data_IF_161309761188
#
_entry.id   IF_161309761188
#
_cell.length_a   1.000
_cell.length_b   1.000
_cell.length_c   1.000
_cell.angle_alpha   90.00
_cell.angle_beta   90.00
_cell.angle_gamma   90.00
#
_symmetry.space_group_name_H-M   'P 1'
#
loop_
_entity.id
_entity.type
_entity.pdbx_description
1 polymer ?
#
# COMPACT_ATOMS: atom_id res chain seq x y z
N UNK A 1 -3.37 72.00 -38.32
CA UNK A 1 -2.01 72.91 -38.08
C UNK A 1 -2.31 73.03 -36.30
N UNK A 2 -1.57 72.62 -35.83
CA UNK A 2 -1.31 73.09 -34.51
C UNK A 2 -1.23 74.42 -34.29
N UNK A 3 -0.86 75.17 -33.47
CA UNK A 3 -0.04 74.56 -31.53
C UNK A 3 -0.21 75.20 -30.36
N UNK A 4 0.23 74.16 -29.52
CA UNK A 4 0.93 74.90 -28.26
C UNK A 4 -0.60 74.88 -27.09
N UNK A 5 -0.46 74.31 -25.84
CA UNK A 5 0.23 73.89 -24.77
C UNK A 5 0.39 74.62 -23.22
N UNK A 6 -0.07 74.22 -22.41
CA UNK A 6 0.33 73.87 -21.24
C UNK A 6 -0.50 73.13 -20.10
N UNK A 7 -0.04 72.48 -19.28
CA UNK A 7 0.34 71.62 -18.35
C UNK A 7 -1.54 71.52 -17.23
N UNK A 8 -1.52 70.56 -17.30
CA UNK A 8 -1.94 69.90 -15.80
C UNK A 8 -2.53 68.49 -15.30
N UNK A 9 -1.77 67.77 -14.85
CA UNK A 9 -1.66 66.61 -13.98
C UNK A 9 -2.87 65.55 -14.16
N UNK A 10 -2.07 64.13 -14.82
CA UNK A 10 -1.98 63.11 -14.98
C UNK A 10 -1.89 62.55 -13.81
N UNK A 11 -2.57 62.26 -12.67
CA UNK A 11 -2.21 60.75 -11.64
C UNK A 11 -2.04 59.95 -12.46
N UNK A 12 -0.63 59.40 -12.12
CA UNK A 12 -0.52 57.67 -12.22
C UNK A 12 -0.38 57.25 -10.49
N UNK A 13 -1.08 56.22 -10.78
CA UNK A 13 -0.85 55.30 -10.07
C UNK A 13 0.06 54.09 -9.88
N UNK A 14 1.86 54.70 -9.53
CA UNK A 14 2.34 53.81 -9.46
C UNK A 14 2.97 54.14 -8.01
N UNK A 15 2.99 53.40 -7.28
CA UNK A 15 3.60 53.13 -5.88
C UNK A 15 3.82 51.57 -5.25
N UNK A 16 5.27 50.93 -5.67
CA UNK A 16 5.45 50.34 -5.02
C UNK A 16 5.41 49.47 -3.84
N UNK A 17 5.20 48.01 -4.26
CA UNK A 17 4.69 47.33 -3.12
C UNK A 17 6.00 46.93 -2.49
N UNK A 18 5.68 47.48 -1.32
CA UNK A 18 6.62 47.80 0.39
C UNK A 18 7.32 46.02 0.17
N UNK A 19 8.36 45.50 0.35
CA UNK A 19 8.89 44.64 0.54
C UNK A 19 9.24 43.78 1.57
N UNK A 20 8.51 44.23 2.87
CA UNK A 20 8.66 44.45 4.21
C UNK A 20 7.43 43.38 5.04
N UNK A 21 6.50 43.25 4.11
CA UNK A 21 5.34 42.42 4.69
C UNK A 21 5.49 40.91 4.89
N UNK A 22 6.81 40.32 3.88
CA UNK A 22 6.61 38.84 4.14
C UNK A 22 7.62 38.69 5.20
N UNK A 23 7.58 38.55 6.33
CA UNK A 23 8.17 38.22 7.95
C UNK A 23 6.67 38.14 8.93
N UNK A 24 5.91 37.66 9.54
CA UNK A 24 5.96 36.40 10.29
C UNK A 24 4.21 35.57 11.00
N UNK A 25 4.30 34.72 10.37
CA UNK A 25 3.67 33.67 11.09
C UNK A 25 5.38 32.70 11.08
N UNK A 26 5.55 32.39 12.47
CA UNK A 26 6.99 31.56 12.31
C UNK A 26 6.28 29.85 12.40
N UNK A 27 5.78 29.53 11.24
CA UNK A 27 5.38 27.98 11.59
C UNK A 27 7.19 27.68 11.42
N UNK A 28 7.18 26.83 12.57
CA UNK A 28 8.76 25.45 12.48
C UNK A 28 9.19 25.03 11.20
N UNK A 29 10.17 24.78 10.49
CA UNK A 29 10.74 24.20 9.35
C UNK A 29 9.81 22.98 9.47
N UNK A 30 9.76 22.11 10.73
CA UNK A 30 9.16 21.29 11.02
C UNK A 30 7.36 21.15 10.94
N UNK A 31 7.12 22.33 11.07
CA UNK A 31 5.38 22.67 11.10
C UNK A 31 5.32 22.26 9.57
N UNK A 32 6.13 23.33 8.57
CA UNK A 32 5.58 23.01 7.31
C UNK A 32 6.21 22.00 6.49
N UNK A 33 7.33 21.39 6.87
CA UNK A 33 7.69 19.57 6.58
C UNK A 33 6.07 18.72 7.13
N UNK A 34 5.95 18.99 7.80
CA UNK A 34 4.42 17.95 8.02
C UNK A 34 3.03 18.44 7.57
N UNK A 35 3.23 19.79 7.24
CA UNK A 35 2.12 20.47 6.66
C UNK A 35 2.05 19.96 4.81
N UNK A 36 2.83 20.03 4.52
CA UNK A 36 4.01 19.09 3.17
C UNK A 36 3.59 18.26 2.59
N UNK A 37 3.57 17.01 3.67
CA UNK A 37 3.77 15.71 3.58
C UNK A 37 2.44 14.81 4.22
N UNK A 38 1.97 15.21 5.17
CA UNK A 38 0.79 14.57 6.14
C UNK A 38 -0.59 15.13 5.25
N UNK A 39 -1.03 16.59 5.28
CA UNK A 39 -1.94 17.01 5.16
C UNK A 39 -2.26 16.38 3.44
N UNK A 40 -1.98 16.18 2.50
CA UNK A 40 -2.59 15.43 1.29
C UNK A 40 -2.31 13.61 1.31
N UNK A 41 -1.67 13.25 2.02
CA UNK A 41 -1.62 12.03 2.60
C UNK A 41 -3.35 11.62 3.76
N UNK A 42 -3.45 12.51 3.95
CA UNK A 42 -4.90 12.15 4.80
C UNK A 42 -5.92 12.57 4.29
N UNK A 43 -5.74 13.42 3.04
CA UNK A 43 -6.80 13.87 2.15
C UNK A 43 -7.07 12.92 1.39
N UNK A 44 -5.95 12.24 0.82
CA UNK A 44 -5.93 10.98 0.05
C UNK A 44 -6.96 9.75 0.27
N UNK A 45 -6.49 10.01 2.17
CA UNK A 45 -7.20 8.77 2.95
C UNK A 45 -8.65 8.74 2.56
N UNK A 46 -8.92 10.15 2.81
CA UNK A 46 -10.52 10.67 2.97
C UNK A 46 -11.23 10.20 1.57
N UNK A 47 -10.21 10.48 0.71
CA UNK A 47 -10.69 10.57 -0.77
C UNK A 47 -11.39 9.07 -1.43
N UNK A 48 -10.23 8.05 -0.74
CA UNK A 48 -10.37 6.84 -0.29
C UNK A 48 -11.71 6.45 0.05
N UNK A 49 -12.07 6.84 1.36
CA UNK A 49 -12.93 6.72 1.92
C UNK A 49 -14.50 6.98 1.15
N UNK A 50 -14.47 8.19 0.79
CA UNK A 50 -15.48 9.03 0.32
C UNK A 50 -15.77 8.41 -1.13
N UNK A 51 -15.10 7.17 -2.21
CA UNK A 51 -15.56 6.91 -2.78
C UNK A 51 -15.99 5.75 -2.87
N UNK A 52 -16.05 4.92 -1.44
CA UNK A 52 -17.06 3.73 -0.86
C UNK A 52 -16.06 3.01 -1.41
N UNK A 53 -14.38 2.57 -1.50
CA UNK A 53 -13.35 1.64 -1.96
C UNK A 53 -13.21 0.92 -0.79
N UNK A 54 -13.11 1.79 0.38
CA UNK A 54 -12.39 1.29 1.46
C UNK A 54 -13.37 1.81 2.73
N UNK A 55 -13.72 0.71 4.20
CA UNK A 55 -14.08 1.49 5.34
C UNK A 55 -12.92 2.12 5.32
N UNK A 56 -13.22 3.29 6.94
CA UNK A 56 -12.49 4.04 7.27
C UNK A 56 -11.42 3.06 8.36
N UNK A 57 -12.12 2.27 8.95
CA UNK A 57 -11.51 0.90 9.91
C UNK A 57 -10.63 0.29 9.38
N UNK A 58 -10.67 -0.03 7.71
CA UNK A 58 -9.41 -0.47 6.63
C UNK A 58 -8.64 0.11 6.56
N UNK A 59 -9.28 1.45 6.28
CA UNK A 59 -7.77 2.19 5.31
C UNK A 59 -6.83 2.39 6.84
N UNK A 60 -7.53 2.81 8.14
CA UNK A 60 -6.70 2.74 9.27
C UNK A 60 -6.03 1.97 9.98
N UNK A 61 -6.52 0.92 9.58
CA UNK A 61 -5.60 -0.86 9.70
C UNK A 61 -4.35 -1.53 8.80
N UNK A 62 -5.05 -0.60 7.59
CA UNK A 62 -3.58 -0.97 6.26
C UNK A 62 -2.53 -0.23 6.98
N UNK A 63 -2.73 0.85 7.07
CA UNK A 63 -1.47 2.08 7.70
C UNK A 63 -0.72 1.27 8.65
N UNK A 64 -1.68 1.18 9.63
CA UNK A 64 -1.05 0.55 10.78
C UNK A 64 -0.67 -0.44 10.79
N UNK A 65 -1.28 -1.32 9.79
CA UNK A 65 -0.14 -2.82 10.11
C UNK A 65 0.80 -3.11 9.02
N UNK A 66 0.33 -2.51 7.99
CA UNK A 66 1.42 -2.54 6.49
C UNK A 66 2.46 -1.42 6.42
N UNK A 67 2.79 -0.38 7.62
CA UNK A 67 3.09 0.47 7.60
C UNK A 67 3.38 1.23 8.95
N UNK A 68 3.40 0.22 9.67
CA UNK A 68 3.70 0.14 10.90
C UNK A 68 3.25 1.69 12.08
N UNK A 69 2.55 2.10 11.53
CA UNK A 69 2.22 3.93 11.70
C UNK A 69 1.47 3.78 12.99
N UNK A 70 1.93 4.24 14.15
CA UNK A 70 1.10 4.38 15.67
C UNK A 70 -0.01 4.81 15.41
N UNK A 71 -0.95 5.22 14.37
CA UNK A 71 -2.31 5.82 14.70
C UNK A 71 -2.48 5.94 12.82
N UNK A 72 -4.18 5.48 12.12
CA UNK A 72 -4.18 5.58 11.03
C UNK A 72 -4.43 6.91 10.33
N UNK A 73 -4.38 7.19 9.06
CA UNK A 73 -4.92 8.89 8.26
C UNK A 73 -5.80 9.21 9.06
N UNK A 74 -7.48 8.46 9.14
CA UNK A 74 -8.81 9.39 9.41
C UNK A 74 -8.90 8.68 10.80
N UNK A 75 -8.09 8.40 11.94
CA UNK A 75 -8.16 8.68 13.54
C UNK A 75 -7.38 9.48 13.33
N UNK A 76 -6.23 10.39 12.81
CA UNK A 76 -4.90 11.56 13.15
C UNK A 76 -6.22 12.43 12.40
N UNK A 77 -6.97 12.36 11.66
CA UNK A 77 -7.74 13.63 11.12
C UNK A 77 -8.24 13.76 12.03
N UNK A 78 -9.46 12.83 12.88
CA UNK A 78 -10.52 13.35 13.90
C UNK A 78 -9.65 13.88 15.36
N UNK A 79 -8.25 13.64 15.66
CA UNK A 79 -7.17 14.13 16.07
C UNK A 79 -7.09 16.05 16.06
N UNK A 80 -6.46 15.84 14.61
CA UNK A 80 -6.25 17.10 14.64
C UNK A 80 -7.33 18.21 14.28
N UNK A 81 -8.67 17.32 14.16
CA UNK A 81 -10.28 18.51 13.79
C UNK A 81 -10.25 18.49 12.31
N UNK A 82 -11.15 18.12 11.99
CA UNK A 82 -11.27 18.13 10.50
C UNK A 82 -11.47 19.73 9.73
N UNK A 83 -12.43 20.41 10.40
CA UNK A 83 -12.09 21.72 10.30
C UNK A 83 -10.86 22.51 9.76
N UNK A 84 -9.61 22.37 10.80
CA UNK A 84 -8.13 22.46 10.81
C UNK A 84 -7.54 21.94 9.57
N UNK A 85 -7.83 20.70 9.19
CA UNK A 85 -7.22 20.08 8.23
C UNK A 85 -7.62 20.64 6.87
N UNK A 86 -9.18 20.61 6.67
CA UNK A 86 -9.55 21.37 5.48
C UNK A 86 -9.19 22.61 5.51
N UNK A 87 -8.89 23.49 6.28
CA UNK A 87 -8.72 25.03 6.10
C UNK A 87 -7.07 25.00 5.51
N UNK A 88 -6.29 24.43 6.17
CA UNK A 88 -4.85 24.05 5.98
C UNK A 88 -4.78 23.07 4.29
N UNK A 89 -5.56 22.59 4.41
CA UNK A 89 -5.38 22.29 3.13
C UNK A 89 -6.19 22.84 1.62
N UNK A 90 -7.25 23.89 2.10
CA UNK A 90 -7.54 24.55 1.30
C UNK A 90 -6.46 25.67 0.95
N UNK A 91 -5.40 26.34 2.12
CA UNK A 91 -4.49 27.34 1.68
C UNK A 91 -3.54 26.80 1.12
N UNK A 92 -3.19 25.25 1.18
CA UNK A 92 -2.40 24.87 0.66
C UNK A 92 -2.60 24.42 -1.30
N UNK A 93 -3.98 24.11 -1.40
CA UNK A 93 -4.54 24.33 -3.17
C UNK A 93 -4.39 25.80 -3.55
N UNK A 94 -4.83 26.59 -2.74
CA UNK A 94 -4.55 28.21 -3.17
C UNK A 94 -2.88 28.49 -3.84
N UNK A 95 -2.20 28.26 -2.75
CA UNK A 95 -0.34 28.20 -3.28
C UNK A 95 -0.04 27.28 -4.65
N UNK A 96 -0.74 26.32 -4.43
CA UNK A 96 0.12 25.04 -4.90
C UNK A 96 -0.85 24.78 -6.63
N UNK A 97 -2.46 25.00 -6.52
CA UNK A 97 -3.25 24.67 -7.55
C UNK A 97 -3.06 23.51 -7.39
N UNK A 98 -2.50 22.25 -7.12
CA UNK A 98 -2.90 20.94 -7.19
C UNK A 98 -3.65 20.54 -6.60
N UNK A 99 -4.67 19.38 -7.45
CA UNK A 99 -5.86 19.13 -7.10
C UNK A 99 -6.20 17.80 -5.87
N UNK A 100 -4.66 17.33 -5.96
CA UNK A 100 -4.20 16.64 -4.82
C UNK A 100 -4.45 17.29 -2.95
N UNK A 101 -4.49 18.73 -3.43
CA UNK A 101 -4.25 19.78 -2.08
C UNK A 101 -6.01 20.20 -1.89
N UNK A 102 -6.65 20.19 -2.80
CA UNK A 102 -7.87 20.23 -2.80
C UNK A 102 -8.90 19.71 -2.02
N UNK A 103 -9.36 20.09 -0.72
CA UNK A 103 -9.96 19.18 0.04
C UNK A 103 -11.32 18.40 -0.32
N UNK A 104 -11.11 17.29 0.01
CA UNK A 104 -12.29 16.26 -0.06
C UNK A 104 -13.87 16.81 -0.03
N UNK A 105 -14.55 16.60 -0.65
CA UNK A 105 -15.72 16.88 -0.65
C UNK A 105 -16.61 16.55 1.39
N UNK A 106 -16.25 15.10 1.08
CA UNK A 106 -15.98 14.27 2.06
C UNK A 106 -16.22 15.00 3.76
N UNK A 107 -14.29 15.85 3.53
CA UNK A 107 -13.77 16.14 4.37
C UNK A 107 -14.19 17.52 4.87
N UNK A 108 -14.77 18.27 3.77
CA UNK A 108 -15.59 19.57 3.81
C UNK A 108 -17.07 19.41 4.43
N UNK A 109 -18.01 18.26 4.16
CA UNK A 109 -19.13 17.77 4.66
C UNK A 109 -19.10 17.71 6.45
N UNK A 110 -18.05 16.74 7.00
CA UNK A 110 -17.74 16.38 7.92
C UNK A 110 -16.98 17.63 8.92
N UNK A 111 -16.62 18.39 8.51
CA UNK A 111 -15.93 19.57 8.80
C UNK A 111 -17.18 20.88 9.63
N UNK A 112 -17.86 21.09 8.55
CA UNK A 112 -19.21 21.24 8.54
C UNK A 112 -20.53 20.86 9.75
N UNK A 113 -20.03 19.69 9.62
CA UNK A 113 -21.61 18.87 10.97
C UNK A 113 -20.77 18.72 12.18
N UNK A 114 -18.97 19.19 12.48
CA UNK A 114 -18.34 18.58 13.21
C UNK A 114 -18.15 17.30 13.70
N UNK A 115 -18.48 16.26 12.94
CA UNK A 115 -18.08 15.13 12.64
C UNK A 115 -17.38 14.45 13.06
N UNK A 116 -16.94 12.79 12.78
CA UNK A 116 -15.60 12.08 13.22
C UNK A 116 -15.63 11.20 11.57
N UNK A 117 -14.85 11.04 11.11
CA UNK A 117 -14.32 9.70 10.67
C UNK A 117 -14.44 8.28 11.18
N UNK A 118 -14.25 7.93 12.41
CA UNK A 118 -14.33 6.78 13.12
C UNK A 118 -15.32 7.00 14.62
N UNK A 119 -15.79 8.19 14.78
CA UNK A 119 -17.11 8.16 15.43
C UNK A 119 -17.55 7.00 15.23
N UNK A 120 -18.50 6.81 14.20
CA UNK A 120 -19.75 5.82 13.70
C UNK A 120 -19.19 4.12 13.80
N UNK A 121 -18.04 3.74 14.57
CA UNK A 121 -17.65 2.63 15.02
C UNK A 121 -18.62 2.00 15.66
N UNK A 122 -20.13 2.19 15.49
CA UNK A 122 -21.09 1.43 16.21
C UNK A 122 -21.98 0.47 15.09
N UNK A 123 -20.96 0.13 14.11
CA UNK A 123 -21.79 -1.03 13.20
C UNK A 123 -21.48 -2.51 13.89
N UNK A 124 -22.54 -3.10 13.78
CA UNK A 124 -22.59 -4.75 14.02
C UNK A 124 -20.93 -5.62 13.33
N UNK A 125 -20.05 -5.25 13.10
CA UNK A 125 -19.63 -5.97 11.98
C UNK A 125 -19.43 -7.44 12.43
N UNK A 126 -20.48 -8.09 11.64
CA UNK A 126 -20.30 -9.28 11.72
C UNK A 126 -19.09 -9.85 11.91
N UNK A 127 -17.98 -10.77 12.57
CA UNK A 127 -16.94 -11.26 12.17
C UNK A 127 -16.78 -12.74 11.33
N UNK A 128 -16.32 -12.51 10.10
CA UNK A 128 -16.07 -13.00 9.06
C UNK A 128 -15.87 -15.04 9.48
N UNK A 129 -16.92 -15.27 8.58
CA UNK A 129 -16.98 -17.03 8.96
C UNK A 129 -16.44 -17.93 7.91
N UNK A 130 -15.79 -18.60 8.23
CA UNK A 130 -15.69 -19.28 6.57
C UNK A 130 -16.58 -19.95 5.91
N UNK A 131 -17.08 -19.88 4.68
CA UNK A 131 -17.82 -19.92 4.02
C UNK A 131 -17.79 -21.22 3.25
N UNK A 132 -16.22 -20.97 2.75
CA UNK A 132 -15.93 -22.50 1.86
C UNK A 132 -14.96 -23.40 3.12
N UNK A 133 -15.00 -24.51 3.32
CA UNK A 133 -14.11 -25.27 3.49
C UNK A 133 -12.50 -25.35 3.38
N UNK A 134 -11.79 -24.99 3.61
CA UNK A 134 -9.85 -24.58 3.68
C UNK A 134 -9.57 -25.79 4.64
N UNK A 135 -8.72 -27.05 3.97
CA UNK A 135 -7.85 -27.72 4.65
C UNK A 135 -6.69 -28.06 3.81
N UNK A 136 -6.54 -28.09 2.31
CA UNK A 136 -5.45 -27.81 1.97
C UNK A 136 -5.23 -26.85 1.04
N UNK A 137 -3.49 -26.18 1.18
CA UNK A 137 -3.89 -24.64 0.05
C UNK A 137 -2.85 -24.97 -1.29
N UNK A 138 -2.86 -24.57 -1.93
CA UNK A 138 -1.87 -24.14 -3.12
C UNK A 138 -1.65 -23.33 -2.96
N UNK A 139 0.06 -23.13 -3.56
CA UNK A 139 0.86 -22.28 -3.73
C UNK A 139 2.02 -21.97 -5.07
N UNK A 140 1.23 -20.98 -5.78
CA UNK A 140 2.32 -21.07 -7.54
C UNK A 140 3.57 -20.39 -7.37
N UNK A 141 4.45 -20.98 -7.53
CA UNK A 141 5.88 -19.84 -7.38
C UNK A 141 6.68 -20.55 -6.23
N UNK A 142 8.02 -20.00 -6.04
CA UNK A 142 9.16 -20.41 -5.14
C UNK A 142 9.65 -19.04 -5.07
N UNK A 143 9.70 -17.53 -5.43
CA UNK A 143 9.79 -16.28 -4.62
C UNK A 143 9.88 -16.00 -3.20
N UNK A 144 10.55 -15.24 -2.62
CA UNK A 144 10.40 -14.38 -1.41
C UNK A 144 8.73 -14.29 -0.66
N UNK A 145 8.05 -14.47 -1.86
CA UNK A 145 6.32 -13.92 -1.19
C UNK A 145 5.65 -15.20 -1.10
N UNK A 146 5.69 -15.81 -1.96
CA UNK A 146 5.17 -17.41 -2.46
C UNK A 146 5.95 -18.40 -0.74
N UNK A 147 7.04 -18.14 -1.21
CA UNK A 147 7.65 -19.23 0.69
C UNK A 147 7.40 -18.64 1.57
N UNK A 148 7.51 -17.11 2.02
CA UNK A 148 6.45 -16.18 2.82
C UNK A 148 5.07 -17.05 3.11
N UNK A 149 4.30 -16.98 2.09
CA UNK A 149 3.05 -17.47 2.24
C UNK A 149 2.67 -18.93 2.67
N UNK A 150 3.49 -19.79 1.92
CA UNK A 150 3.91 -21.36 2.18
C UNK A 150 4.04 -21.52 3.50
N UNK A 151 4.94 -20.25 4.25
CA UNK A 151 4.66 -20.57 5.69
C UNK A 151 3.86 -20.01 6.04
N UNK A 152 3.51 -19.16 6.38
CA UNK A 152 2.40 -18.70 7.20
C UNK A 152 1.51 -19.97 7.18
N UNK A 153 1.01 -20.61 6.10
CA UNK A 153 -0.10 -21.43 5.87
C UNK A 153 0.01 -22.28 6.89
N UNK A 154 1.53 -23.05 6.14
CA UNK A 154 1.86 -24.33 7.35
C UNK A 154 1.69 -23.89 8.89
N UNK A 155 2.75 -22.64 9.49
CA UNK A 155 2.77 -22.68 10.74
C UNK A 155 1.00 -22.27 11.23
N UNK A 156 0.17 -22.10 10.65
CA UNK A 156 -1.42 -22.02 10.72
C UNK A 156 -1.90 -23.28 11.09
N UNK A 157 -0.85 -24.22 10.57
CA UNK A 157 -1.75 -25.82 10.79
C UNK A 157 -2.16 -26.49 9.45
N UNK A 158 -2.11 -25.74 8.07
CA UNK A 158 -2.66 -26.13 6.70
C UNK A 158 -1.45 -26.72 6.04
N UNK A 159 -2.27 -27.99 5.18
CA UNK A 159 -1.41 -28.71 4.58
C UNK A 159 -0.79 -27.84 3.26
N UNK A 160 -0.09 -27.65 2.57
CA UNK A 160 0.55 -26.92 1.77
C UNK A 160 1.25 -27.60 0.87
N UNK A 161 0.58 -27.57 -0.91
CA UNK A 161 1.41 -27.97 -1.94
C UNK A 161 1.85 -26.67 -2.52
N UNK A 162 3.17 -26.63 -2.86
CA UNK A 162 3.70 -25.32 -3.36
C UNK A 162 4.35 -26.11 -4.73
N UNK A 163 3.98 -25.29 -5.88
CA UNK A 163 4.34 -25.50 -6.96
C UNK A 163 5.45 -24.70 -7.49
N UNK A 164 6.52 -25.40 -7.83
CA UNK A 164 8.23 -24.63 -8.37
C UNK A 164 8.76 -25.09 -9.95
N UNK A 165 9.26 -24.43 -10.74
CA UNK A 165 10.00 -24.94 -11.83
C UNK A 165 11.05 -26.11 -12.02
N UNK A 166 11.33 -26.00 -10.80
CA UNK A 166 12.61 -27.23 -10.76
C UNK A 166 12.50 -27.86 -9.09
N UNK A 167 13.16 -29.10 -8.72
CA UNK A 167 13.61 -29.72 -7.49
C UNK A 167 14.18 -28.80 -6.76
N UNK A 168 15.30 -28.24 -7.61
CA UNK A 168 16.17 -26.69 -6.78
C UNK A 168 15.84 -25.75 -6.31
N UNK A 169 14.31 -25.40 -6.80
CA UNK A 169 13.94 -24.06 -6.56
C UNK A 169 12.77 -24.89 -5.03
N UNK A 170 12.50 -26.28 -5.27
CA UNK A 170 11.76 -26.25 -4.24
C UNK A 170 12.22 -26.54 -2.79
N UNK A 171 13.68 -27.07 -3.00
CA UNK A 171 14.35 -27.65 -1.75
C UNK A 171 14.72 -26.20 -1.10
N UNK A 172 15.07 -25.32 -2.03
CA UNK A 172 15.68 -23.96 -1.55
C UNK A 172 14.28 -22.86 -1.04
N UNK A 173 13.04 -23.45 -1.00
CA UNK A 173 11.53 -22.60 -0.37
C UNK A 173 11.89 -23.57 1.04
N UNK A 174 11.85 -25.01 1.06
CA UNK A 174 12.31 -25.60 2.47
C UNK A 174 13.09 -25.19 3.47
N UNK A 175 14.51 -25.00 2.68
CA UNK A 175 15.76 -24.98 3.40
C UNK A 175 15.72 -23.52 4.19
N UNK A 176 14.76 -22.35 2.71
CA UNK A 176 14.15 -20.91 3.48
C UNK A 176 13.57 -21.08 4.72
N UNK A 177 12.72 -21.52 4.79
CA UNK A 177 11.62 -21.95 5.89
C UNK A 177 11.91 -22.53 7.33
N UNK A 178 13.50 -23.42 6.67
CA UNK A 178 13.75 -24.12 8.10
C UNK A 178 14.55 -23.13 8.87
N UNK A 179 15.36 -22.82 7.73
CA UNK A 179 16.52 -21.26 8.19
C UNK A 179 15.81 -20.54 9.09
N UNK A 180 14.52 -20.42 8.54
CA UNK A 180 13.18 -18.82 9.49
C UNK A 180 13.07 -19.46 11.03
N UNK A 181 12.42 -20.52 10.99
CA UNK A 181 12.05 -21.42 12.47
C UNK A 181 13.73 -21.62 12.89
N UNK A 182 14.60 -21.92 12.66
CA UNK A 182 15.75 -21.87 12.92
C UNK A 182 16.05 -20.88 14.26
N UNK A 183 15.85 -19.75 13.44
CA UNK A 183 16.28 -18.30 13.95
C UNK A 183 14.75 -17.98 15.06
N UNK A 184 13.64 -18.24 14.80
CA UNK A 184 12.57 -18.12 15.78
C UNK A 184 13.17 -19.08 16.90
N UNK A 185 13.51 -20.25 16.97
CA UNK A 185 14.03 -21.22 17.77
C UNK A 185 14.85 -20.55 18.70
N UNK A 186 16.47 -20.04 18.12
CA UNK A 186 17.35 -19.26 18.60
C UNK A 186 16.61 -18.08 19.12
N UNK A 187 15.71 -17.37 19.22
CA UNK A 187 15.00 -16.37 19.59
C UNK A 187 13.99 -16.61 21.25
N UNK A 188 13.36 -17.45 21.10
CA UNK A 188 12.91 -18.81 22.02
C UNK A 188 11.48 -18.06 21.81
N UNK A 189 11.18 -18.39 20.45
CA UNK A 189 9.91 -17.79 19.71
C UNK A 189 8.86 -18.83 19.06
N UNK A 190 9.93 -19.92 19.00
CA UNK A 190 9.27 -21.02 19.15
C UNK A 190 10.15 -22.42 19.39
N UNK A 191 9.87 -23.77 18.93
CA UNK A 191 10.37 -24.93 19.66
C UNK A 191 10.73 -25.87 18.33
N UNK A 192 11.56 -27.02 18.64
CA UNK A 192 12.19 -28.01 17.54
C UNK A 192 10.80 -28.62 17.15
N UNK A 193 9.76 -29.33 18.11
CA UNK A 193 8.29 -29.73 17.59
C UNK A 193 7.65 -29.14 16.92
N UNK A 194 7.45 -27.36 16.62
CA UNK A 194 6.98 -26.91 16.23
C UNK A 194 7.67 -26.86 14.61
N UNK A 195 8.67 -26.51 14.55
CA UNK A 195 9.63 -26.66 13.22
C UNK A 195 8.76 -28.31 12.86
N UNK A 196 8.72 -29.13 12.94
CA UNK A 196 8.78 -30.59 12.53
C UNK A 196 7.31 -30.39 11.96
N UNK A 197 6.88 -30.29 12.82
CA UNK A 197 5.60 -30.08 12.79
C UNK A 197 4.88 -28.82 10.97
N UNK A 198 5.60 -28.01 11.31
CA UNK A 198 4.94 -26.97 10.13
C UNK A 198 6.09 -27.78 8.83
N UNK A 199 7.39 -28.27 9.22
CA UNK A 199 8.24 -28.67 7.53
C UNK A 199 7.26 -29.62 7.23
N UNK A 200 6.43 -30.71 7.93
CA UNK A 200 5.78 -32.07 8.10
C UNK A 200 4.79 -31.40 6.63
N UNK A 201 3.76 -30.23 6.99
CA UNK A 201 3.17 -29.68 6.12
C UNK A 201 3.09 -29.45 4.82
N UNK A 202 4.86 -29.68 4.77
CA UNK A 202 5.16 -28.66 3.44
C UNK A 202 5.16 -30.02 2.55
N UNK A 203 4.89 -29.77 0.79
CA UNK A 203 4.67 -30.82 -0.22
C UNK A 203 5.16 -29.82 -1.12
N UNK A 204 6.25 -30.20 -1.71
CA UNK A 204 6.90 -29.37 -2.79
C UNK A 204 6.43 -29.95 -4.13
N UNK A 205 6.03 -29.67 -5.08
CA UNK A 205 5.82 -30.17 -6.50
C UNK A 205 6.48 -29.40 -7.89
N UNK A 206 6.36 -30.01 -9.03
CA UNK A 206 7.29 -29.76 -10.12
C UNK A 206 6.30 -29.25 -11.31
N UNK A 207 4.53 -29.98 -10.97
CA UNK A 207 3.69 -30.41 -11.61
C UNK A 207 2.15 -29.32 -11.11
N UNK A 208 1.87 -28.76 -11.82
CA UNK A 208 0.60 -27.79 -11.53
C UNK A 208 -0.60 -28.49 -11.14
N UNK A 209 -0.48 -30.22 -11.26
CA UNK A 209 -1.83 -30.53 -11.53
C UNK A 209 -2.01 -31.36 -9.91
N UNK A 210 -0.90 -31.38 -9.23
CA UNK A 210 -0.85 -31.46 -7.76
C UNK A 210 -1.73 -30.63 -6.54
N UNK A 211 -2.18 -29.76 -7.96
CA UNK A 211 -3.21 -28.35 -6.81
C UNK A 211 -4.47 -28.71 -7.12
N UNK A 212 -5.19 -30.01 -7.88
CA UNK A 212 -6.04 -30.37 -7.98
C UNK A 212 -7.11 -30.46 -7.05
N UNK A 213 -6.29 -30.66 -5.57
CA UNK A 213 -7.19 -30.98 -4.28
C UNK A 213 -7.11 -29.72 -3.69
N UNK A 214 -6.59 -28.76 -3.94
CA UNK A 214 -6.27 -27.63 -3.11
C UNK A 214 -7.49 -26.50 -3.14
N UNK A 215 -8.10 -25.82 -1.70
CA UNK A 215 -9.24 -25.51 -1.88
C UNK A 215 -9.02 -23.90 -1.74
N UNK A 216 -7.27 -23.66 -1.78
CA UNK A 216 -7.62 -21.88 -2.15
C UNK A 216 -6.06 -22.22 -2.50
N UNK A 217 -6.08 -21.74 -3.71
CA UNK A 217 -4.53 -21.50 -4.67
C UNK A 217 -4.70 -20.09 -4.68
N UNK A 218 -3.21 -19.88 -3.79
CA UNK A 218 -2.26 -18.41 -4.04
C UNK A 218 -1.57 -18.62 -4.81
N UNK A 219 -1.40 -17.60 -6.23
CA UNK A 219 -0.50 -17.46 -6.61
C UNK A 219 0.37 -16.28 -6.45
N UNK A 220 1.52 -16.31 -6.64
CA UNK A 220 2.80 -15.87 -5.82
C UNK A 220 4.61 -15.53 -6.74
N UNK A 221 4.22 -15.88 -8.62
CA UNK A 221 4.85 -15.82 -9.74
C UNK A 221 5.48 -14.03 -9.91
N UNK A 222 6.13 -14.20 -11.27
CA UNK A 222 6.40 -12.96 -11.46
C UNK A 222 5.35 -12.13 -12.23
N UNK A 223 5.42 -10.45 -11.81
CA UNK A 223 4.57 -9.65 -11.63
C UNK A 223 4.42 -8.99 -13.18
N UNK A 224 3.70 -10.17 -14.07
CA UNK A 224 3.16 -10.05 -15.08
C UNK A 224 2.18 -10.65 -15.96
N UNK A 225 1.37 -9.72 -16.41
CA UNK A 225 0.17 -9.96 -16.74
C UNK A 225 0.11 -11.40 -17.75
N UNK A 226 0.55 -11.48 -18.60
CA UNK A 226 0.38 -12.44 -19.74
C UNK A 226 0.73 -13.32 -19.16
N UNK A 227 1.63 -13.66 -18.17
CA UNK A 227 2.16 -14.82 -17.45
C UNK A 227 1.21 -15.28 -16.60
N UNK A 228 0.70 -14.17 -15.84
CA UNK A 228 -0.45 -14.50 -14.78
C UNK A 228 -2.00 -14.99 -15.30
N UNK A 229 -2.46 -14.35 -16.61
CA UNK A 229 -3.07 -14.38 -17.17
C UNK A 229 -3.42 -16.26 -17.40
N UNK A 230 -2.30 -16.66 -18.51
CA UNK A 230 -2.01 -17.79 -18.57
C UNK A 230 -2.42 -18.67 -17.26
N UNK A 231 -1.70 -18.58 -16.63
CA UNK A 231 -1.43 -19.79 -15.35
C UNK A 231 -3.01 -18.88 -14.76
N UNK A 232 -4.39 -18.14 -14.44
CA UNK A 232 -5.14 -18.22 -13.91
C UNK A 232 -6.13 -18.89 -15.57
N UNK A 233 -6.21 -19.35 -16.07
CA UNK A 233 -6.79 -20.15 -17.31
C UNK A 233 -5.95 -21.44 -17.25
N UNK A 234 -4.75 -21.87 -16.73
CA UNK A 234 -4.28 -23.11 -16.75
C UNK A 234 -5.41 -23.59 -15.02
N UNK A 235 -5.10 -22.79 -14.15
CA UNK A 235 -5.35 -22.79 -12.41
C UNK A 235 -7.30 -23.28 -12.34
N UNK A 236 -8.05 -22.41 -13.46
CA UNK A 236 -9.53 -23.30 -13.57
C UNK A 236 -9.60 -24.20 -13.99
N UNK A 237 -8.88 -24.52 -14.95
CA UNK A 237 -9.23 -25.86 -15.50
C UNK A 237 -8.64 -27.01 -14.50
N UNK A 238 -7.74 -26.79 -13.87
CA UNK A 238 -7.08 -27.89 -12.63
C UNK A 238 -8.17 -27.55 -11.29
N UNK A 239 -8.46 -26.64 -10.94
CA UNK A 239 -8.91 -26.75 -9.67
C UNK A 239 -10.05 -26.69 -9.68
N UNK A 240 -10.46 -28.09 -8.38
CA UNK A 240 -11.73 -28.44 -8.01
C UNK A 240 -12.96 -27.66 -8.05
N UNK A 241 -14.23 -28.06 -8.15
CA UNK A 241 -15.50 -27.34 -7.87
C UNK A 241 -15.19 -26.72 -6.88
N UNK A 242 -15.69 -25.13 -6.41
CA UNK A 242 -15.85 -24.04 -5.22
C UNK A 242 -14.30 -23.93 -4.46
N UNK A 243 -12.92 -24.50 -5.15
CA UNK A 243 -11.56 -24.23 -5.00
C UNK A 243 -11.80 -22.50 -5.34
N UNK A 244 -10.70 -21.57 -4.62
CA UNK A 244 -10.70 -20.38 -4.71
C UNK A 244 -9.46 -20.00 -5.36
N UNK A 245 -9.17 -19.04 -6.06
CA UNK A 245 -8.32 -18.79 -6.79
C UNK A 245 -7.36 -17.32 -6.08
N UNK A 246 -6.75 -17.34 -5.70
CA UNK A 246 -6.36 -15.84 -4.92
C UNK A 246 -4.99 -15.50 -5.94
N UNK A 247 -4.44 -14.19 -5.93
CA UNK A 247 -3.31 -13.41 -6.28
C UNK A 247 -2.51 -12.94 -5.41
N UNK A 248 -1.22 -12.45 -4.65
CA UNK A 248 -0.53 -11.87 -4.50
C UNK A 248 -0.03 -11.20 -4.94
N UNK A 249 -0.53 -9.87 -6.09
CA UNK A 249 -0.14 -8.86 -6.61
C UNK A 249 -0.08 -7.98 -5.90
N UNK A 250 0.80 -6.86 -6.19
CA UNK A 250 0.78 -5.95 -5.80
C UNK A 250 -0.09 -4.63 -6.17
N UNK A 251 -0.39 -4.77 -7.99
CA UNK A 251 -0.86 -3.20 -8.52
C UNK A 251 -1.47 -3.83 -9.52
N UNK A 252 -1.75 -5.37 -10.13
CA UNK A 252 -2.53 -5.47 -11.15
C UNK A 252 -3.73 -5.99 -10.89
N UNK A 253 -4.86 -5.42 -11.88
CA UNK A 253 -6.23 -5.59 -11.85
C UNK A 253 -6.78 -7.32 -11.50
N UNK A 254 -6.95 -7.55 -10.58
CA UNK A 254 -7.43 -8.66 -10.29
C UNK A 254 -8.98 -9.12 -11.49
N UNK A 255 -9.62 -8.38 -11.39
CA UNK A 255 -10.82 -8.50 -12.60
C UNK A 255 -9.89 -8.60 -14.13
N UNK A 256 -8.88 -8.64 -14.56
CA UNK A 256 -8.44 -9.22 -15.55
C UNK A 256 -8.59 -10.24 -15.33
N UNK A 257 -7.37 -11.06 -14.30
CA UNK A 257 -7.04 -12.36 -14.08
C UNK A 257 -9.15 -13.01 -13.77
N UNK A 258 -9.81 -12.62 -13.03
CA UNK A 258 -10.99 -12.92 -13.09
C UNK A 258 -11.72 -13.81 -13.97
N UNK A 259 -11.66 -12.52 -15.30
CA UNK A 259 -12.29 -12.72 -16.92
C UNK A 259 -11.58 -13.78 -17.66
N UNK A 260 -10.53 -13.99 -17.21
CA UNK A 260 -10.10 -15.43 -17.93
C UNK A 260 -10.57 -16.83 -18.02
N UNK A 261 -11.26 -16.81 -16.30
CA UNK A 261 -11.48 -18.46 -15.84
C UNK A 261 -13.19 -18.28 -15.62
N UNK A 262 -13.78 -19.56 -15.88
CA UNK A 262 -15.31 -19.81 -15.83
C UNK A 262 -15.87 -19.86 -14.21
N UNK A 263 -15.02 -19.21 -13.46
CA UNK A 263 -15.18 -18.85 -11.99
C UNK A 263 -15.39 -17.84 -11.92
N UNK A 264 -15.21 -16.57 -12.19
CA UNK A 264 -15.01 -15.38 -11.84
C UNK A 264 -15.28 -14.79 -9.95
N UNK A 265 -16.63 -15.93 -9.94
CA UNK A 265 -17.00 -15.07 -8.50
C UNK A 265 -16.10 -16.23 -7.06
N UNK A 266 -14.97 -17.00 -7.79
CA UNK A 266 -14.21 -17.64 -6.67
C UNK A 266 -13.07 -17.19 -7.39
N UNK A 267 -12.61 -15.76 -7.58
CA UNK A 267 -11.19 -14.97 -7.92
C UNK A 267 -11.22 -13.75 -6.80
N UNK A 268 -9.77 -13.85 -6.25
CA UNK A 268 -9.81 -12.71 -5.55
C UNK A 268 -8.38 -12.53 -5.00
N UNK A 269 -8.19 -11.36 -4.85
CA UNK A 269 -6.78 -10.76 -4.14
C UNK A 269 -6.56 -10.59 -2.95
N UNK A 270 -5.31 -11.42 -2.40
CA UNK A 270 -4.84 -11.90 -1.42
C UNK A 270 -3.42 -11.47 -1.34
N UNK A 271 -3.52 -9.70 -0.62
CA UNK A 271 -1.78 -9.41 -1.18
C UNK A 271 -1.46 -9.32 0.53
N UNK A 272 -0.17 -9.82 0.41
CA UNK A 272 0.67 -10.37 1.53
C UNK A 272 1.92 -9.16 1.77
N UNK A 273 2.40 -8.73 2.47
CA UNK A 273 3.66 -7.67 2.70
C UNK A 273 4.68 -8.56 3.17
N UNK A 274 5.57 -8.10 2.30
CA UNK A 274 6.67 -8.47 2.90
C UNK A 274 7.79 -8.49 4.10
N UNK A 275 8.35 -8.75 4.82
CA UNK A 275 8.04 -10.48 4.78
C UNK A 275 7.01 -11.15 5.31
N UNK A 276 6.48 -11.75 4.52
CA UNK A 276 4.99 -12.68 4.69
C UNK A 276 5.32 -12.72 6.49
N UNK A 277 5.71 -13.99 6.65
CA UNK A 277 5.47 -14.24 8.42
C UNK A 277 5.56 -13.25 9.01
N UNK A 278 6.20 -12.30 9.07
CA UNK A 278 6.31 -11.02 9.98
C UNK A 278 5.14 -9.94 9.96
N UNK A 279 4.98 -9.56 8.65
CA UNK A 279 4.22 -8.49 8.18
C UNK A 279 2.39 -8.80 9.07
N UNK A 280 1.59 -8.43 9.68
CA UNK A 280 0.84 -8.52 10.03
C UNK A 280 -0.37 -8.12 9.74
N UNK A 281 -0.37 -7.44 8.19
CA UNK A 281 -1.41 -6.58 7.25
C UNK A 281 -1.70 -8.26 6.24
N UNK A 282 -3.13 -8.58 5.79
CA UNK A 282 -3.22 -8.86 4.29
C UNK A 282 -3.91 -8.03 3.27
N UNK A 283 -4.19 -7.46 2.66
CA UNK A 283 -5.31 -6.97 1.97
C UNK A 283 -5.91 -7.99 1.17
N UNK A 284 -7.17 -7.85 1.44
CA UNK A 284 -8.55 -8.70 0.78
C UNK A 284 -9.06 -7.80 -0.15
N UNK A 285 -9.29 -8.13 -1.50
CA UNK A 285 -9.14 -7.34 -2.74
C UNK A 285 -10.47 -8.09 -3.57
N UNK A 286 -11.58 -7.10 -3.65
CA UNK A 286 -12.64 -7.72 -4.23
C UNK A 286 -12.49 -7.54 -5.82
N UNK A 287 -12.85 -8.00 -6.65
CA UNK A 287 -13.87 -7.24 -7.78
C UNK A 287 -15.28 -7.37 -7.58
N UNK A 288 -15.73 -6.40 -8.73
CA UNK A 288 -17.22 -6.21 -8.95
C UNK A 288 -18.11 -8.22 -9.04
N UNK A 289 -17.10 -9.09 -9.36
CA UNK A 289 -17.48 -10.21 -9.76
C UNK A 289 -16.86 -11.19 -8.60
N UNK A 290 -16.50 -10.84 -7.43
CA UNK A 290 -15.98 -11.65 -6.86
C UNK A 290 -17.35 -11.84 -5.74
N UNK A 291 -17.50 -13.28 -5.28
CA UNK A 291 -18.72 -13.60 -4.29
C UNK A 291 -18.36 -13.25 -3.23
N UNK A 292 -19.41 -12.86 -2.70
CA UNK A 292 -19.59 -12.43 -1.32
C UNK A 292 -18.85 -13.40 -0.30
N UNK A 293 -19.08 -14.61 -0.49
CA UNK A 293 -19.01 -15.84 0.31
C UNK A 293 -17.13 -16.45 0.09
N UNK A 294 -16.43 -15.54 -1.00
CA UNK A 294 -15.16 -15.97 -1.26
C UNK A 294 -14.19 -14.51 -0.16
N UNK A 295 -15.11 -13.41 -0.43
CA UNK A 295 -14.51 -12.80 0.16
C UNK A 295 -15.05 -12.67 1.77
N UNK A 296 -15.70 -13.02 2.56
CA UNK A 296 -16.04 -13.89 3.87
C UNK A 296 -15.15 -14.99 4.45
N UNK A 297 -15.05 -15.34 3.35
CA UNK A 297 -13.48 -16.97 3.36
C UNK A 297 -12.31 -16.15 3.49
N UNK A 298 -12.01 -15.67 2.92
CA UNK A 298 -10.55 -15.29 2.56
C UNK A 298 -10.22 -14.01 4.30
N UNK A 299 -11.41 -13.42 4.17
CA UNK A 299 -10.73 -12.61 5.75
C UNK A 299 -11.17 -13.64 6.78
N UNK A 300 -11.82 -14.50 6.96
CA UNK A 300 -11.70 -15.37 8.16
C UNK A 300 -10.46 -16.45 8.01
N UNK A 301 -9.87 -16.28 6.86
CA UNK A 301 -8.61 -17.49 7.09
C UNK A 301 -7.60 -16.57 6.89
N UNK A 302 -7.32 -14.93 6.43
CA UNK A 302 -6.32 -14.29 6.84
C UNK A 302 -6.39 -13.88 8.35
N UNK A 303 -7.40 -13.88 8.79
CA UNK A 303 -7.44 -13.89 10.34
C UNK A 303 -7.15 -15.20 11.69
N UNK A 304 -7.70 -16.24 10.93
CA UNK A 304 -7.30 -17.45 11.23
C UNK A 304 -5.52 -18.22 11.42
N UNK A 305 -5.20 -17.77 10.17
CA UNK A 305 -3.35 -17.07 10.02
C UNK A 305 -2.93 -16.07 11.03
N UNK A 306 -3.51 -15.32 11.75
CA UNK A 306 -3.29 -13.99 12.41
C UNK A 306 -2.92 -13.20 12.00
N UNK A 307 -3.32 -12.85 10.44
CA UNK A 307 -3.34 -11.43 9.65
C UNK A 307 -4.66 -10.56 10.06
N UNK A 308 -4.01 -9.35 9.86
CA UNK A 308 -5.20 -8.54 9.81
C UNK A 308 -5.39 -8.37 8.51
N UNK A 309 -6.82 -8.87 8.35
CA UNK A 309 -7.61 -8.33 6.67
C UNK A 309 -7.90 -7.12 6.71
N UNK A 310 -7.73 -6.67 5.61
CA UNK A 310 -8.70 -5.15 5.37
C UNK A 310 -8.98 -5.55 3.72
N UNK A 311 -10.09 -4.72 3.99
CA UNK A 311 -10.92 -4.78 2.54
C UNK A 311 -11.11 -3.55 1.52
N UNK A 312 -10.71 -3.82 0.68
CA UNK A 312 -10.85 -3.20 -0.53
C UNK A 312 -11.22 -3.41 -2.11
N UNK A 313 -11.70 -2.78 -2.35
CA UNK A 313 -11.64 -2.95 -4.38
C UNK A 313 -10.60 -3.18 -5.17
N UNK A 314 -10.92 -3.57 -6.54
CA UNK A 314 -10.00 -3.63 -7.33
C UNK A 314 -9.25 -2.27 -7.90
N UNK A 315 -8.57 -2.24 -8.08
CA UNK A 315 -7.36 -0.80 -7.87
C UNK A 315 -6.01 -0.83 -7.63
N UNK A 316 -5.13 0.01 -8.82
CA UNK A 316 -3.73 -0.14 -8.46
C UNK A 316 -3.32 0.58 -7.52
N UNK A 317 -2.72 -0.22 -6.26
CA UNK A 317 -2.20 -0.16 -5.15
C UNK A 317 -2.83 -0.16 -4.08
N UNK A 318 -3.76 -0.74 -3.99
CA UNK A 318 -4.70 -1.35 -3.15
C UNK A 318 -5.17 -0.07 -1.95
N UNK A 319 -4.53 0.04 -0.67
CA UNK A 319 -5.08 1.04 0.17
C UNK A 319 -3.66 1.48 0.34
N UNK A 320 -2.50 0.68 0.84
CA UNK A 320 -1.31 1.00 1.34
C UNK A 320 -0.43 1.61 0.32
N UNK A 321 -0.74 1.07 -0.69
CA UNK A 321 0.56 1.42 -1.79
C UNK A 321 0.16 2.95 -2.64
N UNK A 322 -1.33 2.63 -2.55
CA UNK A 322 -2.16 4.15 -3.02
C UNK A 322 -1.85 5.31 -1.90
N UNK A 323 -1.45 4.90 -0.56
CA UNK A 323 -1.40 5.87 0.31
C UNK A 323 0.18 6.48 0.36
N UNK A 324 0.78 5.39 0.07
CA UNK A 324 2.32 5.48 0.41
C UNK A 324 3.13 6.11 -0.26
N UNK A 325 3.28 5.77 -1.53
CA UNK A 325 3.87 6.04 -2.81
C UNK A 325 3.95 7.48 -3.11
N UNK A 326 2.26 7.84 -3.43
CA UNK A 326 2.44 9.30 -3.31
C UNK A 326 3.13 10.09 -2.38
N UNK A 327 3.05 9.93 -1.14
CA UNK A 327 4.01 10.52 0.03
C UNK A 327 5.54 10.19 -0.16
N UNK A 328 5.53 9.20 -0.42
CA UNK A 328 7.00 9.34 -0.57
C UNK A 328 7.35 9.99 -1.74
N UNK A 329 6.67 10.00 -2.86
CA UNK A 329 6.99 10.66 -4.26
C UNK A 329 7.16 12.35 -3.86
N UNK A 330 6.02 12.64 -3.23
CA UNK A 330 6.01 14.21 -2.41
C UNK A 330 7.50 14.45 -1.68
N UNK A 331 7.65 13.54 -0.48
CA UNK A 331 8.96 13.58 0.03
C UNK A 331 10.31 14.32 -0.65
N UNK A 332 10.08 13.73 -1.84
CA UNK A 332 11.45 13.36 -3.07
C UNK A 332 11.49 14.92 -3.44
N UNK A 333 9.94 14.91 -4.06
CA UNK A 333 10.02 16.74 -4.55
C UNK A 333 10.02 17.64 -3.21
N UNK A 334 9.57 17.52 -2.41
CA UNK A 334 10.13 18.75 -1.47
C UNK A 334 11.69 18.79 -1.24
N UNK A 335 12.10 17.18 -1.28
CA UNK A 335 13.59 17.28 -1.30
C UNK A 335 14.91 18.38 -2.44
N UNK A 336 13.95 18.21 -3.39
CA UNK A 336 14.25 18.86 -4.96
C UNK A 336 13.43 20.31 -5.09
N UNK A 337 12.99 20.92 -4.04
CA UNK A 337 12.99 22.11 -3.48
C UNK A 337 14.15 22.88 -3.00
N UNK A 338 14.85 22.05 -2.06
CA UNK A 338 15.95 22.67 -1.30
C UNK A 338 15.84 21.83 0.37
N UNK A 339 14.98 21.45 0.58
CA UNK A 339 15.31 20.90 1.90
C UNK A 339 15.95 19.68 2.18
N UNK A 340 16.58 19.53 3.35
CA UNK A 340 17.65 18.37 3.52
C UNK A 340 17.18 16.67 4.26
N UNK A 341 17.40 15.98 3.60
CA UNK A 341 16.83 14.68 3.81
C UNK A 341 16.61 14.38 4.78
N UNK A 342 17.84 14.92 5.78
CA UNK A 342 17.90 14.47 6.90
C UNK A 342 16.76 15.37 8.04
N UNK A 343 16.51 16.72 7.59
CA UNK A 343 15.46 17.07 7.79
C UNK A 343 14.20 16.54 7.72
N UNK A 344 13.79 16.40 6.68
CA UNK A 344 12.39 15.84 6.34
C UNK A 344 12.40 14.28 7.00
N UNK A 345 13.62 13.42 7.17
CA UNK A 345 13.00 12.33 7.92
C UNK A 345 13.07 12.23 9.53
N UNK A 346 13.71 13.38 9.90
CA UNK A 346 13.77 13.34 11.84
C UNK A 346 12.09 14.30 11.70
N UNK A 347 11.79 15.16 10.23
CA UNK A 347 10.61 16.24 11.38
C UNK A 347 9.18 14.65 10.77
N UNK A 348 9.37 14.12 9.97
CA UNK A 348 7.93 13.13 10.02
C UNK A 348 8.17 11.92 11.36
N UNK A 349 9.41 11.61 11.38
CA UNK A 349 9.71 10.41 12.90
C UNK A 349 9.27 11.59 13.71
N UNK A 350 9.55 12.84 14.53
CA UNK A 350 9.32 13.59 15.64
C UNK A 350 7.75 14.18 15.32
N UNK A 351 7.05 14.51 14.62
CA UNK A 351 5.77 15.02 14.32
C UNK A 351 4.68 14.14 13.68
N UNK A 352 4.95 13.68 13.04
CA UNK A 352 3.89 12.26 12.65
C UNK A 352 3.99 10.75 13.32
N UNK A 353 4.81 10.51 14.34
CA UNK A 353 5.62 9.62 15.02
C UNK A 353 6.01 8.25 14.13
N UNK A 354 6.10 8.14 13.29
CA UNK A 354 6.50 7.09 11.31
C UNK A 354 7.58 6.46 12.31
N UNK A 355 7.16 5.11 11.95
CA UNK A 355 9.01 4.28 12.21
C UNK A 355 9.94 4.26 11.91
N UNK A 356 10.19 5.06 10.57
CA UNK A 356 11.24 5.64 9.84
C UNK A 356 10.50 7.09 8.57
N UNK A 357 11.65 7.66 8.56
CA UNK A 357 11.29 8.50 7.55
C UNK A 357 11.50 8.26 6.22
N UNK A 358 10.57 8.80 4.93
CA UNK A 358 10.35 8.74 4.07
C UNK A 358 11.72 8.27 3.01
N UNK A 359 12.90 8.51 3.40
CA UNK A 359 13.75 8.41 2.80
C UNK A 359 14.85 6.95 2.96
N UNK A 360 14.32 6.88 4.51
CA UNK A 360 15.11 5.65 4.80
C UNK A 360 14.12 4.42 4.33
N UNK A 361 13.13 4.98 4.61
CA UNK A 361 11.57 3.82 3.55
C UNK A 361 11.87 3.86 2.34
N UNK A 362 11.89 5.17 1.44
CA UNK A 362 12.43 4.00 0.31
C UNK A 362 14.14 3.55 -0.34
N UNK A 363 14.47 3.86 0.82
CA UNK A 363 16.20 2.99 0.47
C UNK A 363 16.15 1.46 1.00
N UNK A 364 14.58 1.11 1.75
CA UNK A 364 14.44 -0.06 2.58
C UNK A 364 13.83 -0.68 1.33
N UNK A 365 12.73 -0.57 0.98
CA UNK A 365 12.08 -0.87 -0.74
C UNK A 365 12.41 -1.15 -1.53
N UNK A 366 13.20 0.00 -1.67
CA UNK A 366 13.87 0.08 -3.15
C UNK A 366 13.14 1.21 -4.09
N UNK A 367 14.24 1.93 -4.54
CA UNK A 367 13.77 2.96 -5.36
C UNK A 367 13.34 2.86 -6.98
N UNK A 368 13.66 1.59 -7.23
CA UNK A 368 13.30 1.22 -8.70
C UNK A 368 11.16 0.48 -8.31
N UNK A 369 11.69 -0.21 -7.18
CA UNK A 369 9.65 -1.01 -6.79
C UNK A 369 8.99 0.48 -6.32
N UNK A 370 9.95 1.67 -5.79
CA UNK A 370 9.34 2.77 -5.48
C UNK A 370 8.29 3.74 -6.90
N UNK A 371 9.62 3.86 -7.81
CA UNK A 371 8.96 4.43 -9.17
C UNK A 371 8.26 3.18 -9.86
N UNK A 372 8.48 2.27 -9.94
CA UNK A 372 7.33 1.14 -10.83
C UNK A 372 6.17 0.93 -10.06
N UNK A 373 5.61 1.23 -8.97
CA UNK A 373 4.60 1.86 -8.52
C UNK A 373 3.37 3.35 -8.67
N UNK A 374 5.06 3.95 -8.43
CA UNK A 374 4.44 5.35 -8.31
C UNK A 374 3.87 5.54 -9.66
N UNK A 375 4.30 5.01 -10.74
CA UNK A 375 4.10 4.76 -12.04
C UNK A 375 2.85 4.47 -12.48
N UNK A 376 3.28 3.20 -11.84
CA UNK A 376 1.74 2.57 -12.31
C UNK A 376 0.41 3.37 -11.67
N UNK A 377 0.30 3.64 -10.78
CA UNK A 377 -0.57 5.03 -9.94
C UNK A 377 -1.13 6.08 -10.92
N UNK A 378 0.15 6.52 -11.53
CA UNK A 378 0.05 7.43 -12.22
C UNK A 378 -0.59 7.17 -13.54
N UNK A 379 -0.26 6.06 -14.32
CA UNK A 379 -1.16 5.47 -14.97
C UNK A 379 -2.54 5.25 -14.70
N UNK A 380 -2.96 4.77 -13.66
CA UNK A 380 -4.30 5.08 -13.12
C UNK A 380 -5.29 6.05 -13.28
N UNK A 381 -5.21 6.68 -12.13
CA UNK A 381 -5.26 8.01 -12.14
C UNK A 381 -5.16 9.36 -12.97
N UNK A 382 -4.29 9.15 -14.00
CA UNK A 382 -3.60 10.23 -15.09
C UNK A 382 -3.68 12.24 -14.29
N UNK A 383 -3.57 11.81 -12.81
CA UNK A 383 -3.80 12.77 -12.25
C UNK A 383 -1.65 13.55 -12.35
N UNK A 384 -2.07 14.85 -12.35
CA UNK A 384 -0.87 15.55 -12.45
C UNK A 384 0.40 15.57 -11.39
N UNK A 385 -0.55 15.33 -10.15
CA UNK A 385 0.29 14.69 -8.27
C UNK A 385 0.60 13.85 -8.63
N UNK A 386 0.57 12.70 -9.34
CA UNK A 386 0.80 11.17 -9.12
C UNK A 386 2.53 11.69 -10.32
N UNK A 387 2.59 12.22 -10.65
CA UNK A 387 3.88 12.33 -11.60
C UNK A 387 5.54 12.01 -11.02
N UNK A 388 5.97 10.98 -10.79
CA UNK A 388 7.31 10.72 -10.53
C UNK A 388 7.88 11.56 -10.85
N UNK A 389 8.75 12.09 -9.03
CA UNK A 389 10.03 12.50 -9.11
C UNK A 389 11.03 12.49 -9.91
N UNK A 390 11.69 13.53 -10.17
CA UNK A 390 12.69 13.31 -11.43
C UNK A 390 13.79 12.46 -10.42
N UNK A 391 14.16 13.21 -9.13
CA UNK A 391 14.93 12.67 -8.95
C UNK A 391 15.37 11.22 -8.41
N UNK A 392 13.74 11.03 -8.40
CA UNK A 392 13.62 9.48 -8.01
C UNK A 392 13.60 8.67 -9.28
N UNK A 393 13.94 8.90 -10.84
CA UNK A 393 13.93 8.04 -11.50
C UNK A 393 15.20 8.60 -11.98
N UNK A 394 15.73 9.80 -11.98
CA UNK A 394 17.28 9.57 -11.77
C UNK A 394 18.28 8.09 -10.89
N UNK A 395 17.89 8.22 -9.85
CA UNK A 395 18.50 7.27 -8.97
C UNK A 395 17.92 6.07 -9.15
N UNK A 396 16.89 5.96 -9.79
CA UNK A 396 16.52 4.33 -10.71
C UNK A 396 17.75 4.25 -12.18
N UNK A 397 17.76 5.24 -12.96
CA UNK A 397 18.46 5.18 -13.65
C UNK A 397 20.42 4.95 -13.53
N UNK A 398 20.56 5.54 -12.34
CA UNK A 398 21.94 5.73 -11.83
C UNK A 398 22.04 4.07 -10.99
N UNK A 399 21.08 2.89 -11.03
CA UNK A 399 21.24 2.05 -10.15
C UNK A 399 21.54 1.84 -8.91
N UNK A 400 20.91 3.75 -8.31
CA UNK A 400 21.27 3.35 -6.63
C UNK A 400 19.71 2.88 -6.09
N UNK A 401 19.51 1.74 -6.27
CA UNK A 401 18.06 0.97 -5.73
C UNK A 401 17.99 1.37 -4.09
N UNK A 402 18.36 1.87 -3.47
CA UNK A 402 18.69 1.48 -2.04
C UNK A 402 19.56 0.63 -1.35
N UNK A 403 19.53 0.16 0.01
CA UNK A 403 20.06 -1.24 0.73
C UNK A 403 20.33 -1.89 -0.50
N UNK A 404 19.90 -2.53 -1.14
CA UNK A 404 19.94 -3.40 -1.92
C UNK A 404 21.09 -3.75 -3.07
N UNK A 405 21.77 -2.45 -3.51
CA UNK A 405 22.61 -2.24 -4.30
C UNK A 405 23.35 -1.16 -3.24
N UNK A 406 23.66 -1.03 -2.14
CA UNK A 406 24.79 -0.07 -1.09
C UNK A 406 24.51 1.43 -1.30
N UNK A 407 23.65 1.54 -2.15
CA UNK A 407 23.50 3.36 -2.27
C UNK A 407 22.15 3.55 -3.14
N UNK A 408 21.33 4.33 -2.35
CA UNK A 408 20.17 5.07 -2.95
C UNK A 408 20.13 6.32 -2.45
N UNK A 409 19.30 7.09 -2.18
CA UNK A 409 19.61 8.05 -0.75
C UNK A 409 20.62 8.37 -0.21
N UNK A 410 20.58 7.67 0.80
CA UNK A 410 21.96 7.45 1.48
C UNK A 410 22.97 6.81 1.03
N UNK A 411 23.95 5.97 1.76
CA UNK A 411 25.00 5.15 1.26
C UNK A 411 24.96 3.67 2.49
N UNK A 412 24.98 2.78 2.01
CA UNK A 412 24.95 1.17 3.13
C UNK A 412 26.46 1.17 2.83
#
# INVERSE_FOLDING_TARGET
MAPCDQRHATRGYSRVINLAVFRRMTVSTQGSIHDVLVLPYLNHAIRMLESGYATATDIDNAMRFGCGYPKGPLATVDEIGASSVRDALLARFEETGDNLHKPADLLIKISDEAGSFTGAAGEDVRTPELRHTIEKIGVVGTGTMASGIVQVFAQAGYDVVFVGRSQEKLDGVVAGITKSLDKAIAKGRSDEETKVAVLGRLTGSTSREDLAEADLIVEGIAEDLDVKTELFKDLDRIAKAGAILATTTSSMPITELAKVTARPGDVIGMHFFNPAPVMKLVEVVTTDLTSPEVDETVRALSAAVKKVPVSCGDRSGFIVNALLFPYLNDAVKLHESGVAIAEIDAAIKETAGFPMGPFELLDVVGNDVSLAIQSELRNEFGEPGFDPAALLVQKVQQGKLGRKTGEGFHTY
#
